data_IF_264607278510
#
_entry.id   IF_264607278510
#
_cell.length_a   1.000
_cell.length_b   1.000
_cell.length_c   1.000
_cell.angle_alpha   90.00
_cell.angle_beta   90.00
_cell.angle_gamma   90.00
#
_symmetry.space_group_name_H-M   'P 1'
#
loop_
_entity.id
_entity.type
_entity.pdbx_description
1 polymer ?
#
# COMPACT_ATOMS: atom_id res chain seq x y z
N UNK A 1 -1.89 2.12 32.98
CA UNK A 1 -1.54 1.57 31.86
C UNK A 1 -0.20 0.95 31.71
N UNK A 2 0.17 -0.20 31.22
CA UNK A 2 1.79 -0.27 31.26
C UNK A 2 2.27 0.56 29.77
N UNK A 3 3.14 1.03 30.06
CA UNK A 3 4.25 1.59 29.39
C UNK A 3 4.38 0.29 28.02
N UNK A 4 4.31 0.59 26.93
CA UNK A 4 4.86 0.29 25.91
C UNK A 4 5.84 0.02 25.66
N UNK A 5 6.96 -1.09 25.30
CA UNK A 5 8.72 -0.90 24.84
C UNK A 5 8.81 -0.02 23.87
N UNK A 6 9.88 0.16 23.66
CA UNK A 6 10.18 0.79 22.21
C UNK A 6 9.55 0.10 20.84
N UNK A 7 10.05 -1.21 21.15
CA UNK A 7 9.89 -2.13 20.10
C UNK A 7 8.43 -2.19 19.51
N UNK A 8 7.42 -2.39 20.58
CA UNK A 8 5.90 -2.40 20.55
C UNK A 8 5.36 -1.34 19.70
N UNK A 9 5.73 0.04 20.41
CA UNK A 9 5.55 1.77 20.01
C UNK A 9 6.11 1.96 18.57
N UNK A 10 7.14 1.51 17.61
CA UNK A 10 7.72 1.77 16.74
C UNK A 10 6.34 0.60 15.78
N UNK A 11 6.45 -0.75 15.89
CA UNK A 11 5.28 -1.42 15.46
C UNK A 11 4.04 -0.80 14.80
N UNK A 12 3.67 -0.42 16.23
CA UNK A 12 2.49 0.17 16.19
C UNK A 12 2.26 1.35 15.46
N UNK A 13 3.60 2.57 15.58
CA UNK A 13 3.23 2.94 14.86
C UNK A 13 3.44 3.24 13.55
N UNK A 14 4.31 2.27 12.96
CA UNK A 14 4.40 2.33 11.50
C UNK A 14 2.95 1.50 10.97
N UNK A 15 2.43 1.11 11.68
CA UNK A 15 1.11 -0.26 11.50
C UNK A 15 -0.07 0.75 11.33
N UNK A 16 -0.19 2.20 12.45
CA UNK A 16 -0.69 3.39 12.49
C UNK A 16 -0.20 4.18 11.29
N UNK A 17 0.62 4.23 10.75
CA UNK A 17 0.99 5.17 9.46
C UNK A 17 0.11 4.49 8.40
N UNK A 18 0.52 2.86 8.38
CA UNK A 18 -0.07 2.67 6.84
C UNK A 18 -1.70 2.72 7.31
N UNK A 19 -2.16 2.37 8.40
CA UNK A 19 -4.00 2.96 7.93
C UNK A 19 -4.18 4.27 8.03
N UNK A 20 -2.99 5.07 8.35
CA UNK A 20 -3.69 6.62 7.87
C UNK A 20 -3.38 6.41 6.70
N UNK A 21 -2.54 6.62 5.78
CA UNK A 21 -2.35 5.99 4.33
C UNK A 21 -3.34 5.60 3.57
N UNK A 22 -4.04 4.64 4.19
CA UNK A 22 -5.41 4.13 3.69
C UNK A 22 -6.79 4.42 3.64
N UNK A 23 -6.44 5.65 4.37
CA UNK A 23 -7.56 6.40 4.61
C UNK A 23 -8.66 6.46 6.07
N UNK A 24 -8.09 5.65 6.53
CA UNK A 24 -8.78 5.62 7.95
C UNK A 24 -8.77 6.98 8.86
N UNK A 25 -9.40 6.69 9.59
CA UNK A 25 -9.43 8.26 10.23
C UNK A 25 -8.73 7.51 11.90
N UNK A 26 -7.70 8.58 12.41
CA UNK A 26 -7.38 8.86 13.89
C UNK A 26 -8.20 7.71 14.70
N UNK A 27 -9.29 8.42 15.17
CA UNK A 27 -10.03 7.86 15.88
C UNK A 27 -10.45 6.10 15.65
N UNK A 28 -10.72 5.58 14.13
CA UNK A 28 -10.52 4.25 13.59
C UNK A 28 -9.17 3.35 14.33
N UNK A 29 -8.63 4.34 13.81
CA UNK A 29 -7.10 3.59 14.12
C UNK A 29 -7.05 3.38 15.58
N UNK A 30 -7.09 4.50 16.55
CA UNK A 30 -7.40 4.03 17.69
C UNK A 30 -8.05 3.06 18.20
N UNK A 31 -9.35 2.82 17.80
CA UNK A 31 -9.85 1.54 18.08
C UNK A 31 -9.13 0.32 17.77
N UNK A 32 -8.60 0.02 16.32
CA UNK A 32 -7.74 -0.95 16.05
C UNK A 32 -6.54 -1.39 16.54
N UNK A 33 -6.17 -0.56 16.82
CA UNK A 33 -4.36 -0.76 17.68
C UNK A 33 -4.28 -0.69 19.03
N UNK A 34 -5.02 0.00 19.47
CA UNK A 34 -5.38 -0.01 21.19
C UNK A 34 -4.35 1.51 21.50
N UNK A 35 -4.00 2.44 20.72
CA UNK A 35 -3.25 3.54 21.03
C UNK A 35 -4.23 4.69 20.93
N UNK A 36 -4.00 5.11 22.18
CA UNK A 36 -4.81 6.48 22.17
C UNK A 36 -4.70 7.91 21.09
N UNK A 37 -5.70 8.41 20.82
CA UNK A 37 -5.67 9.68 19.58
C UNK A 37 -4.66 10.58 19.81
N UNK A 38 -4.41 11.19 21.08
CA UNK A 38 -3.37 12.71 21.64
C UNK A 38 -1.87 11.69 20.95
N UNK A 39 -1.54 10.59 21.26
CA UNK A 39 -0.43 9.81 20.50
C UNK A 39 -0.28 9.54 19.28
N UNK A 40 -1.48 9.38 18.47
CA UNK A 40 -1.66 8.90 17.14
C UNK A 40 -1.75 10.13 16.39
N UNK A 41 -1.91 11.33 16.55
CA UNK A 41 -1.94 12.94 16.33
C UNK A 41 -0.51 13.08 16.51
N UNK A 42 0.06 13.09 17.39
CA UNK A 42 2.00 13.49 17.72
C UNK A 42 2.35 12.77 16.93
N UNK A 43 2.39 11.40 16.44
CA UNK A 43 3.06 10.39 15.84
C UNK A 43 2.39 10.90 14.14
N UNK A 44 1.47 11.75 13.60
CA UNK A 44 1.10 11.74 12.61
C UNK A 44 2.16 13.65 12.25
N UNK A 45 1.39 13.97 13.44
CA UNK A 45 2.54 15.70 12.67
C UNK A 45 3.86 15.38 12.76
N UNK A 46 4.31 14.80 14.38
CA UNK A 46 5.92 14.69 13.65
C UNK A 46 6.14 13.47 12.76
N UNK A 47 5.34 12.40 12.22
CA UNK A 47 5.78 11.59 10.86
C UNK A 47 5.62 12.15 9.35
N UNK A 48 5.13 13.31 9.06
CA UNK A 48 4.34 13.98 8.27
C UNK A 48 3.50 13.10 7.66
N UNK A 49 2.50 12.20 8.32
CA UNK A 49 1.75 11.37 7.88
C UNK A 49 0.05 12.05 6.28
N UNK A 50 0.16 13.12 6.48
CA UNK A 50 -0.21 13.70 5.74
C UNK A 50 0.29 14.29 4.27
N UNK A 51 0.95 14.54 4.22
CA UNK A 51 2.19 14.54 3.29
C UNK A 51 2.38 13.51 2.35
N UNK A 52 2.53 12.07 3.65
CA UNK A 52 3.05 11.13 2.61
C UNK A 52 1.43 10.23 2.32
N UNK A 53 0.59 10.99 2.97
CA UNK A 53 -1.32 9.91 2.36
C UNK A 53 -1.19 11.10 1.25
N UNK A 54 -0.86 12.04 0.94
CA UNK A 54 -1.21 13.04 -0.20
C UNK A 54 -0.44 12.63 -1.67
N UNK A 55 1.14 11.87 -1.05
CA UNK A 55 1.94 11.25 -2.07
C UNK A 55 1.45 10.10 -2.30
N UNK A 56 0.92 9.28 -1.34
CA UNK A 56 -0.12 7.90 -1.84
C UNK A 56 -1.20 8.10 -2.54
N UNK A 57 -1.99 9.22 -2.78
CA UNK A 57 -3.25 9.42 -3.53
C UNK A 57 -2.87 9.88 -4.62
N UNK A 58 -1.46 10.46 -4.98
CA UNK A 58 -1.31 11.09 -6.43
C UNK A 58 -1.58 9.85 -7.04
N UNK A 59 -2.73 9.79 -8.02
CA UNK A 59 -3.38 8.65 -9.11
C UNK A 59 -2.51 9.33 -10.37
N UNK A 60 -2.77 8.04 -11.33
CA UNK A 60 -2.15 8.58 -12.84
C UNK A 60 -3.09 9.72 -13.63
N UNK A 61 -4.77 10.07 -12.75
CA UNK A 61 -5.30 11.18 -13.42
C UNK A 61 -4.81 12.61 -12.81
N UNK A 62 -3.82 12.62 -11.77
CA UNK A 62 -3.36 13.68 -11.50
C UNK A 62 -2.17 14.05 -12.60
N UNK A 63 -0.95 12.97 -13.13
CA UNK A 63 -0.67 12.96 -14.31
C UNK A 63 -1.01 13.20 -15.50
N UNK A 64 -2.61 12.85 -15.88
CA UNK A 64 -2.83 13.02 -17.09
C UNK A 64 -3.27 14.71 -16.45
N UNK A 65 -3.98 15.71 -15.65
CA UNK A 65 -4.33 16.79 -15.47
C UNK A 65 -2.97 17.66 -15.88
N UNK A 66 -1.77 17.33 -15.58
CA UNK A 66 -0.40 18.09 -16.00
C UNK A 66 -0.51 18.21 -17.31
N UNK A 67 -0.83 16.98 -18.25
CA UNK A 67 -1.07 16.94 -19.80
C UNK A 67 -1.92 17.89 -20.06
N UNK A 68 -3.28 17.98 -19.39
CA UNK A 68 -4.31 18.91 -19.96
C UNK A 68 -4.49 20.11 -19.69
N UNK A 69 -3.21 20.47 -18.62
CA UNK A 69 -2.82 22.04 -18.36
C UNK A 69 -2.25 22.65 -19.83
N UNK A 70 -1.45 21.77 -19.68
CA UNK A 70 -0.16 21.89 -21.21
C UNK A 70 -1.20 21.70 -22.59
N UNK A 71 -1.78 21.06 -22.92
CA UNK A 71 -2.77 20.99 -23.93
C UNK A 71 -4.05 22.64 -24.03
N UNK A 72 -4.14 22.87 -22.74
CA UNK A 72 -5.16 24.07 -22.41
C UNK A 72 -4.15 25.23 -22.74
N UNK A 73 -2.89 25.35 -22.28
CA UNK A 73 -2.26 26.72 -22.72
C UNK A 73 -1.48 26.83 -23.99
N UNK A 74 -1.60 25.24 -24.96
CA UNK A 74 -1.65 25.63 -26.26
C UNK A 74 -2.79 26.30 -26.77
N UNK A 75 -4.18 25.28 -26.57
CA UNK A 75 -5.33 25.74 -27.11
C UNK A 75 -5.44 27.65 -26.76
N UNK A 76 -4.92 28.37 -25.95
CA UNK A 76 -4.75 29.66 -25.46
C UNK A 76 -3.63 30.57 -26.22
N UNK A 77 -2.88 30.15 -26.75
CA UNK A 77 -1.48 30.89 -27.09
C UNK A 77 -0.20 30.99 -25.92
N UNK A 78 -0.50 30.37 -24.80
CA UNK A 78 -0.15 30.54 -23.57
C UNK A 78 1.27 29.75 -23.14
N UNK A 79 2.08 30.54 -22.63
CA UNK A 79 3.26 29.23 -22.64
C UNK A 79 2.82 28.27 -21.31
N UNK A 80 3.73 27.35 -22.23
CA UNK A 80 3.27 26.16 -21.43
C UNK A 80 3.88 26.01 -19.78
N UNK A 81 2.98 25.45 -18.97
CA UNK A 81 3.08 25.76 -17.62
C UNK A 81 3.87 24.79 -17.07
N UNK A 82 4.58 23.66 -17.75
CA UNK A 82 5.74 22.48 -17.55
C UNK A 82 6.10 22.57 -19.10
N UNK A 83 7.43 21.97 -18.94
CA UNK A 83 8.25 21.42 -19.96
C UNK A 83 8.03 19.90 -20.46
N UNK A 84 7.30 20.04 -22.05
CA UNK A 84 6.91 18.26 -22.53
C UNK A 84 8.21 17.23 -22.14
N UNK A 85 8.91 17.78 -22.31
CA UNK A 85 10.20 16.14 -21.84
C UNK A 85 9.92 15.98 -20.52
N UNK A 86 9.83 17.20 -19.71
CA UNK A 86 9.33 16.72 -18.29
C UNK A 86 7.94 15.86 -17.83
N UNK A 87 7.19 16.31 -18.50
CA UNK A 87 5.83 15.15 -18.65
C UNK A 87 5.97 13.97 -18.99
N UNK A 88 7.00 13.84 -20.00
CA UNK A 88 7.02 12.62 -20.63
C UNK A 88 7.80 11.55 -19.51
N UNK A 89 9.01 11.92 -18.99
CA UNK A 89 9.88 11.30 -18.01
C UNK A 89 9.01 10.90 -17.00
N UNK A 90 8.30 11.97 -16.24
CA UNK A 90 7.36 11.88 -15.10
C UNK A 90 6.15 11.45 -15.58
N UNK A 91 5.37 10.82 -16.57
CA UNK A 91 4.84 9.87 -17.04
C UNK A 91 5.17 8.60 -16.96
N UNK A 92 6.16 8.49 -18.30
CA UNK A 92 7.17 7.20 -18.48
C UNK A 92 7.96 6.52 -16.50
N UNK A 93 8.14 7.22 -16.20
CA UNK A 93 8.00 6.85 -14.29
C UNK A 93 7.21 6.25 -13.74
N UNK A 94 6.03 6.68 -13.95
CA UNK A 94 4.24 6.30 -13.51
C UNK A 94 3.91 5.73 -13.86
N UNK A 95 4.43 5.45 -15.08
CA UNK A 95 3.82 4.07 -15.98
C UNK A 95 4.60 2.97 -15.54
N UNK A 96 5.75 2.68 -15.58
CA UNK A 96 6.85 1.77 -14.93
C UNK A 96 6.57 1.54 -13.30
N UNK A 97 6.13 2.39 -12.17
CA UNK A 97 5.78 2.40 -11.04
C UNK A 97 4.33 1.61 -10.72
N UNK A 98 3.16 1.52 -12.07
CA UNK A 98 1.83 1.12 -11.40
C UNK A 98 1.10 0.10 -12.73
N UNK A 99 2.62 -0.44 -13.28
CA UNK A 99 2.59 -1.56 -13.92
C UNK A 99 1.81 -2.09 -13.14
N UNK A 100 0.60 -2.37 -13.14
CA UNK A 100 -0.04 -3.72 -11.90
C UNK A 100 -0.06 -5.39 -12.61
N UNK A 101 0.45 -5.36 -14.00
CA UNK A 101 1.05 -6.88 -14.05
C UNK A 101 2.36 -6.98 -13.47
N UNK A 102 3.57 -6.16 -13.39
CA UNK A 102 4.57 -6.10 -12.51
C UNK A 102 4.11 -6.50 -10.76
N UNK A 103 3.51 -5.32 -10.55
CA UNK A 103 2.80 -5.79 -9.30
C UNK A 103 2.01 -6.98 -8.94
N UNK A 104 1.05 -7.63 -9.42
CA UNK A 104 0.64 -8.97 -9.62
C UNK A 104 1.68 -10.05 -9.38
N UNK A 105 2.49 -10.40 -10.13
CA UNK A 105 3.65 -11.25 -10.27
C UNK A 105 4.65 -10.43 -9.14
N UNK A 106 5.08 -10.24 -8.55
CA UNK A 106 6.06 -9.61 -7.06
C UNK A 106 5.25 -10.23 -5.65
N UNK A 107 3.72 -9.47 -6.24
CA UNK A 107 2.83 -10.23 -4.85
C UNK A 107 2.70 -11.74 -5.03
N UNK A 108 2.33 -12.48 -6.00
CA UNK A 108 2.27 -13.21 -6.46
C UNK A 108 3.89 -14.46 -5.89
N UNK A 109 4.47 -14.07 -6.19
CA UNK A 109 5.67 -14.33 -5.56
C UNK A 109 6.19 -14.72 -4.10
N UNK A 110 5.81 -13.40 -3.50
CA UNK A 110 5.88 -13.13 -1.89
C UNK A 110 4.65 -13.83 -1.66
N UNK A 111 3.74 -13.96 -1.99
CA UNK A 111 2.51 -14.97 -1.05
C UNK A 111 2.90 -16.36 -1.28
N UNK A 112 2.70 -16.94 -2.15
CA UNK A 112 3.60 -17.93 -2.74
C UNK A 112 4.62 -18.58 -1.77
N UNK A 113 5.90 -17.45 -1.85
CA UNK A 113 6.54 -17.69 -0.62
C UNK A 113 6.53 -17.85 0.74
N UNK A 114 5.19 -16.86 0.63
CA UNK A 114 4.68 -17.06 2.59
C UNK A 114 4.17 -18.65 2.88
N UNK A 115 3.57 -19.03 1.45
CA UNK A 115 2.53 -20.23 1.59
C UNK A 115 3.80 -21.29 1.64
N UNK A 116 4.64 -21.54 1.28
CA UNK A 116 5.77 -22.41 1.11
C UNK A 116 6.48 -22.13 2.50
N UNK A 117 6.47 -21.05 3.35
CA UNK A 117 7.00 -20.59 4.78
C UNK A 117 6.38 -21.53 5.24
N UNK A 118 4.71 -21.36 5.29
CA UNK A 118 3.47 -22.07 6.28
C UNK A 118 3.84 -23.55 6.09
N UNK A 119 3.84 -24.04 4.81
CA UNK A 119 3.83 -25.38 4.59
C UNK A 119 5.09 -26.08 4.31
N UNK A 120 6.46 -25.52 5.34
CA UNK A 120 7.57 -26.15 5.56
C UNK A 120 7.48 -26.43 6.90
N UNK A 121 6.77 -25.00 7.33
CA UNK A 121 6.28 -25.32 9.07
C UNK A 121 5.35 -26.15 9.67
N UNK A 122 4.38 -26.65 8.41
CA UNK A 122 3.67 -27.89 8.61
C UNK A 122 4.85 -29.43 8.83
N UNK A 123 4.97 -29.45 7.40
CA UNK A 123 6.34 -30.56 7.33
C UNK A 123 7.23 -30.89 8.37
N UNK A 124 7.86 -29.86 9.62
CA UNK A 124 8.37 -29.53 10.70
C UNK A 124 7.57 -30.26 11.69
N UNK A 125 6.01 -30.28 12.02
CA UNK A 125 5.47 -30.31 12.76
C UNK A 125 4.82 -31.40 12.76
N UNK A 126 3.97 -31.89 13.94
CA UNK A 126 3.03 -33.20 13.84
C UNK A 126 2.03 -32.76 14.54
N UNK A 127 1.09 -33.76 14.91
CA UNK A 127 -0.52 -33.64 15.34
C UNK A 127 -1.35 -31.96 14.98
N UNK A 128 -1.57 -31.44 16.18
CA UNK A 128 -2.65 -30.36 16.18
C UNK A 128 -1.79 -29.72 15.42
N UNK A 129 -0.52 -29.26 15.55
CA UNK A 129 0.33 -27.91 14.99
C UNK A 129 0.32 -27.94 13.73
N UNK A 130 0.52 -29.13 13.22
CA UNK A 130 0.46 -29.50 11.45
C UNK A 130 -1.00 -28.99 11.30
N UNK A 131 -1.91 -29.98 11.59
CA UNK A 131 -3.29 -29.27 11.34
C UNK A 131 -3.37 -27.92 11.52
N UNK A 132 -3.41 -27.39 12.42
CA UNK A 132 -3.33 -25.72 12.17
C UNK A 132 -2.59 -25.00 11.10
N UNK A 133 -1.46 -25.29 10.77
CA UNK A 133 -0.48 -24.95 9.71
C UNK A 133 -1.54 -24.88 8.24
N UNK A 134 -1.81 -26.89 8.41
CA UNK A 134 -2.36 -26.83 7.16
C UNK A 134 -3.50 -26.33 6.96
N UNK A 135 -4.85 -25.94 7.75
CA UNK A 135 -6.15 -25.35 7.83
C UNK A 135 -5.65 -23.94 7.71
N UNK A 136 -5.05 -23.31 8.05
CA UNK A 136 -4.42 -21.58 7.90
C UNK A 136 -3.87 -21.50 6.49
N UNK A 137 -3.49 -22.31 5.79
CA UNK A 137 -2.75 -22.38 4.66
C UNK A 137 -3.92 -22.46 3.38
N UNK A 138 -5.30 -23.58 3.67
CA UNK A 138 -6.09 -23.73 3.28
C UNK A 138 -7.64 -22.37 3.05
N UNK A 139 -7.05 -21.86 4.26
CA UNK A 139 -8.29 -21.01 4.40
C UNK A 139 -7.88 -19.81 3.66
N UNK A 140 -6.64 -18.94 3.34
CA UNK A 140 -6.11 -17.56 3.51
C UNK A 140 -5.80 -17.75 1.96
N UNK A 141 -5.26 -18.68 1.48
CA UNK A 141 -4.96 -19.04 -0.38
C UNK A 141 -5.78 -18.59 -1.39
N UNK A 142 -7.30 -18.68 -1.23
CA UNK A 142 -8.51 -18.31 -1.65
C UNK A 142 -8.93 -17.13 -1.84
N UNK A 143 -8.23 -16.36 -0.90
CA UNK A 143 -8.16 -14.84 -0.23
C UNK A 143 -6.72 -14.06 -1.22
N UNK A 144 -6.17 -15.12 -1.17
CA UNK A 144 -4.40 -14.50 -2.13
C UNK A 144 -4.71 -14.88 -3.40
N UNK A 145 -5.47 -15.76 -3.95
CA UNK A 145 -6.13 -15.61 -5.49
C UNK A 145 -7.34 -14.59 -5.89
N UNK A 146 -7.91 -14.63 -5.01
CA UNK A 146 -8.78 -13.70 -5.11
C UNK A 146 -8.14 -12.12 -5.31
N UNK A 147 -7.23 -11.70 -4.26
CA UNK A 147 -6.43 -9.92 -4.64
C UNK A 147 -5.01 -10.24 -6.18
N UNK A 148 -4.67 -10.95 -6.00
CA UNK A 148 -4.20 -11.29 -7.72
C UNK A 148 -5.11 -10.92 -8.60
N UNK A 149 -6.19 -11.42 -8.90
CA UNK A 149 -7.19 -11.23 -9.79
C UNK A 149 -7.84 -10.18 -9.67
N UNK A 150 -7.18 -9.54 -8.90
CA UNK A 150 -7.93 -7.89 -8.61
C UNK A 150 -6.73 -7.01 -9.10
N UNK A 151 -5.89 -7.69 -8.93
CA UNK A 151 -4.34 -6.79 -9.20
C UNK A 151 -4.47 -7.03 -10.87
N UNK A 152 -4.47 -8.17 -11.44
CA UNK A 152 -4.17 -8.26 -12.88
C UNK A 152 -5.73 -7.80 -13.66
N UNK A 153 -6.76 -7.63 -12.85
CA UNK A 153 -8.04 -6.84 -13.66
C UNK A 153 -7.32 -5.32 -13.61
N UNK A 154 -7.05 -4.70 -13.02
CA UNK A 154 -6.65 -3.65 -12.84
C UNK A 154 -5.51 -2.37 -13.75
N UNK A 155 -5.16 -4.00 -14.18
CA UNK A 155 -3.98 -3.94 -15.61
C UNK A 155 -4.33 -3.95 -17.03
N UNK A 156 -5.82 -4.47 -17.14
CA UNK A 156 -6.46 -4.22 -18.28
C UNK A 156 -6.94 -3.32 -18.63
N UNK A 157 -7.63 -2.30 -17.66
CA UNK A 157 -8.26 -0.73 -17.34
C UNK A 157 -7.17 0.23 -17.99
#
# INVERSE_FOLDING_TARGET
MARLTAVEADYKKSQAKELFAKGFSIANISEMIGIGIKTLGKWREEGKWDDEKELQTLKPSNIRKLTLKCAQAIERGEPLPYKADDITKIVAAFDRITDYNKIAVYTMESLDGFSNFILEKAGQSSGKKRETYMNTIKEIRPYFDMYITELLQKGDD
#
